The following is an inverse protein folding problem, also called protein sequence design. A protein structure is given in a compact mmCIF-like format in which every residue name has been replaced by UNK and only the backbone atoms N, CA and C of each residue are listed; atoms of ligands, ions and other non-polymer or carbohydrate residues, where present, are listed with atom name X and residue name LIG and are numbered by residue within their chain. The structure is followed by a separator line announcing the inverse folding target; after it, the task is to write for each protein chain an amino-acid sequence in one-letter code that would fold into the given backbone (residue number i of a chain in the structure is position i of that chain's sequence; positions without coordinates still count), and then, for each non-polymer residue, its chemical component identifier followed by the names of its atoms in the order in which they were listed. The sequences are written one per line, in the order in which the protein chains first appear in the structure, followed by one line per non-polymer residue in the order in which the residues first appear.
data_IF_887975701245
#
_entry.id   IF_887975701245
#
_cell.length_a   1.000
_cell.length_b   1.000
_cell.length_c   1.000
_cell.angle_alpha   90.00
_cell.angle_beta   90.00
_cell.angle_gamma   90.00
#
_symmetry.space_group_name_H-M   'P 1'
#
loop_
_entity.id
_entity.type
_entity.pdbx_description
1 polymer ?
#
# COMPACT_ATOMS: atom_id res chain seq x y z
N UNK A 1 8.51 -8.83 9.71
CA UNK A 1 7.86 -7.97 8.82
C UNK A 1 7.28 -7.07 10.08
N UNK A 2 6.77 -6.90 11.16
CA UNK A 2 6.09 -6.06 11.88
C UNK A 2 7.23 -4.92 12.00
N UNK A 3 7.96 -5.35 12.56
CA UNK A 3 9.30 -4.26 12.65
C UNK A 3 9.29 -3.17 11.60
N UNK A 4 9.40 -3.74 10.04
CA UNK A 4 9.33 -3.20 8.95
C UNK A 4 7.95 -2.10 8.96
N UNK A 5 6.83 -2.85 9.10
CA UNK A 5 5.85 -1.90 9.17
C UNK A 5 5.19 -0.72 10.07
N UNK A 6 6.16 -0.91 11.35
CA UNK A 6 5.87 0.04 12.31
C UNK A 6 7.17 1.04 12.09
N UNK A 7 8.54 0.76 11.05
CA UNK A 7 9.40 2.08 10.87
C UNK A 7 8.76 2.58 9.90
N UNK A 8 7.66 1.91 8.40
CA UNK A 8 7.47 2.49 7.43
C UNK A 8 6.17 3.80 8.02
N UNK A 9 5.38 3.20 9.10
CA UNK A 9 4.01 4.11 9.40
C UNK A 9 5.17 5.24 10.35
N UNK A 10 6.09 5.80 10.61
CA UNK A 10 7.11 6.02 11.31
C UNK A 10 7.10 7.37 10.38
N UNK A 11 7.82 6.94 9.39
CA UNK A 11 8.32 7.70 8.14
C UNK A 11 7.52 8.51 7.39
N UNK A 12 6.65 7.13 7.38
CA UNK A 12 5.45 7.74 5.90
C UNK A 12 3.88 7.16 6.96
N UNK A 13 3.39 8.39 7.75
CA UNK A 13 2.28 7.93 8.54
C UNK A 13 1.39 8.56 7.33
N UNK A 14 -0.04 7.65 7.01
CA UNK A 14 -1.02 8.07 5.91
C UNK A 14 -1.64 9.43 6.41
N UNK A 15 -1.84 10.09 7.43
CA UNK A 15 -2.78 10.64 8.24
C UNK A 15 -1.36 11.73 8.68
N UNK A 16 -0.93 13.08 8.19
CA UNK A 16 -0.08 14.09 8.18
C UNK A 16 -0.16 14.65 9.75
N UNK A 17 -1.34 14.94 10.09
CA UNK A 17 -1.65 15.03 10.85
C UNK A 17 -3.09 14.65 11.68
N UNK A 18 -3.29 14.70 13.32
CA UNK A 18 -4.49 14.92 14.13
C UNK A 18 -4.53 15.92 14.80
N UNK A 19 -6.15 16.27 15.05
CA UNK A 19 -6.66 17.65 15.85
C UNK A 19 -6.83 17.25 17.49
N UNK A 20 -7.01 17.83 18.43
CA UNK A 20 -7.48 17.35 19.72
C UNK A 20 -8.21 18.93 19.92
N UNK A 21 -9.47 18.88 20.43
CA UNK A 21 -9.88 20.37 21.30
C UNK A 21 -9.84 19.87 22.50
N UNK A 22 -9.08 21.05 23.70
CA UNK A 22 -9.37 21.11 24.63
C UNK A 22 -10.47 21.20 25.26
N UNK A 23 -11.44 20.68 26.21
CA UNK A 23 -12.58 20.19 27.16
C UNK A 23 -12.42 21.37 28.13
N UNK A 24 -11.45 21.36 28.86
CA UNK A 24 -11.66 22.14 29.87
C UNK A 24 -10.43 23.26 30.31
N UNK A 25 -10.28 24.01 31.19
CA UNK A 25 -9.26 24.66 31.22
C UNK A 25 -7.93 24.34 32.66
N UNK A 26 -7.44 25.29 32.50
CA UNK A 26 -6.07 24.40 33.40
C UNK A 26 -5.29 23.06 33.32
N UNK A 27 -4.93 23.24 32.03
CA UNK A 27 -4.44 21.95 31.37
C UNK A 27 -2.73 22.94 31.03
N UNK A 28 -1.92 23.00 32.18
CA UNK A 28 -0.49 22.74 31.51
C UNK A 28 0.64 21.83 31.27
N UNK A 29 1.01 21.94 30.30
CA UNK A 29 2.03 21.43 29.34
C UNK A 29 3.61 21.41 30.26
N UNK A 30 4.17 20.42 30.42
CA UNK A 30 5.70 20.21 31.11
C UNK A 30 6.97 21.23 30.47
N UNK A 31 6.03 22.09 29.74
CA UNK A 31 7.26 23.33 29.53
C UNK A 31 6.58 24.53 30.17
N UNK A 32 5.31 24.57 30.54
CA UNK A 32 4.56 25.43 31.04
C UNK A 32 3.56 26.19 30.34
N UNK A 33 3.27 25.95 29.15
CA UNK A 33 2.51 26.00 28.02
C UNK A 33 0.99 25.74 28.89
N UNK A 34 -0.12 26.76 28.50
CA UNK A 34 -1.18 26.48 28.89
C UNK A 34 -2.36 26.51 28.41
N UNK A 35 -3.20 25.67 28.44
CA UNK A 35 -3.85 25.18 27.16
C UNK A 35 -5.38 25.38 27.85
N UNK A 36 -6.09 26.47 26.93
CA UNK A 36 -7.20 26.94 27.27
C UNK A 36 -8.39 26.07 26.88
N UNK A 37 -10.12 25.79 27.73
CA UNK A 37 -10.78 25.11 26.98
C UNK A 37 -11.17 25.90 25.36
N UNK A 38 -11.64 25.08 24.11
CA UNK A 38 -11.64 25.20 22.94
C UNK A 38 -10.58 24.84 22.13
N UNK A 39 -9.30 25.32 22.99
CA UNK A 39 -8.04 24.90 22.02
C UNK A 39 -8.20 24.12 21.55
N UNK A 40 -7.27 24.26 19.96
CA UNK A 40 -7.19 23.50 18.80
C UNK A 40 -5.54 23.03 19.02
N UNK A 41 -5.54 21.46 19.61
CA UNK A 41 -4.10 21.44 19.50
C UNK A 41 -4.02 19.96 18.13
N UNK A 42 -2.92 20.64 17.36
CA UNK A 42 -2.74 19.74 15.85
C UNK A 42 -1.45 19.00 16.23
N UNK A 43 -1.22 17.47 16.29
CA UNK A 43 -0.48 17.34 16.50
C UNK A 43 0.90 16.60 14.59
N UNK A 44 1.71 17.05 14.31
CA UNK A 44 2.32 16.96 13.24
C UNK A 44 2.49 15.65 13.27
N UNK A 45 2.09 14.27 12.71
CA UNK A 45 2.90 13.02 13.18
C UNK A 45 4.02 12.90 12.25
N UNK A 46 3.90 13.86 11.19
CA UNK A 46 5.43 13.84 10.44
C UNK A 46 6.94 14.29 11.43
N UNK A 47 5.98 14.99 12.05
CA UNK A 47 7.42 15.63 13.14
C UNK A 47 7.95 15.22 14.09
N UNK A 48 6.57 14.89 14.72
CA UNK A 48 6.70 13.43 15.82
C UNK A 48 7.52 12.35 15.57
N UNK A 49 7.52 11.67 14.53
CA UNK A 49 7.93 10.77 14.25
C UNK A 49 9.65 11.08 13.74
N UNK A 50 10.01 11.79 13.27
CA UNK A 50 11.20 12.45 12.99
C UNK A 50 11.77 13.14 14.00
N UNK A 51 11.66 13.66 15.26
CA UNK A 51 12.07 14.06 16.04
C UNK A 51 13.74 13.73 16.90
N UNK A 52 14.63 14.16 16.83
CA UNK A 52 15.79 14.05 16.75
C UNK A 52 16.28 13.32 18.29
N UNK A 53 15.34 13.88 19.26
CA UNK A 53 15.47 13.92 20.51
C UNK A 53 15.08 12.60 20.89
N UNK A 54 14.08 12.00 19.84
CA UNK A 54 13.75 10.46 20.52
C UNK A 54 14.18 9.47 19.57
N UNK A 55 14.21 9.41 17.76
CA UNK A 55 14.59 9.06 16.76
C UNK A 55 15.90 9.21 16.68
N UNK A 56 17.58 8.13 17.25
CA UNK A 56 18.25 8.19 16.55
C UNK A 56 17.93 8.26 14.74
N UNK A 57 19.07 9.16 13.28
CA UNK A 57 18.75 8.74 11.98
C UNK A 57 17.40 9.39 11.86
N UNK A 58 16.74 10.35 11.97
CA UNK A 58 15.07 10.41 11.89
C UNK A 58 14.65 10.38 10.77
N UNK A 59 15.61 10.15 9.39
CA UNK A 59 15.36 10.26 8.40
C UNK A 59 15.54 9.13 7.52
N UNK A 60 16.35 7.89 8.21
CA UNK A 60 16.77 6.80 8.16
C UNK A 60 15.77 5.78 8.25
N UNK A 61 16.02 4.76 7.27
CA UNK A 61 14.39 3.80 7.27
C UNK A 61 15.39 2.51 7.84
N UNK A 62 15.27 2.34 9.39
CA UNK A 62 15.62 1.01 10.28
C UNK A 62 14.75 0.72 11.12
N UNK A 63 14.37 -0.38 10.43
CA UNK A 63 13.23 -1.16 11.11
C UNK A 63 14.17 -1.88 12.01
N UNK A 64 15.15 -2.18 12.11
CA UNK A 64 15.87 -2.92 13.47
C UNK A 64 16.17 -2.30 14.67
N UNK A 65 15.49 -0.85 14.78
CA UNK A 65 14.93 0.27 16.19
C UNK A 65 14.03 -0.58 16.84
N UNK A 66 12.96 -1.50 15.68
CA UNK A 66 11.92 -1.77 16.40
C UNK A 66 12.14 -3.29 16.95
N UNK A 67 13.54 -3.97 17.37
CA UNK A 67 13.60 -5.29 17.67
C UNK A 67 14.27 -5.03 19.19
N UNK A 68 14.40 -5.90 19.59
CA UNK A 68 14.94 -6.34 21.16
C UNK A 68 14.81 -5.33 22.06
N UNK A 69 13.35 -5.02 22.34
CA UNK A 69 12.66 -4.25 23.30
C UNK A 69 12.99 -2.76 22.70
N UNK A 70 13.53 -2.36 21.36
CA UNK A 70 13.70 -0.81 21.32
C UNK A 70 12.75 -0.33 21.27
N UNK A 71 11.31 -0.98 20.60
CA UNK A 71 10.26 -0.53 20.71
C UNK A 71 9.58 0.21 22.07
N UNK A 72 9.36 -1.03 22.33
CA UNK A 72 9.00 -0.73 24.11
C UNK A 72 9.93 0.12 25.32
N UNK A 73 11.10 0.49 24.14
CA UNK A 73 12.06 1.17 25.29
C UNK A 73 11.95 3.16 24.60
N UNK A 74 11.37 3.12 24.06
CA UNK A 74 10.76 4.57 23.15
C UNK A 74 9.80 4.92 24.50
N UNK A 75 9.90 6.64 24.61
CA UNK A 75 9.26 7.47 25.18
C UNK A 75 7.69 6.99 24.79
N UNK A 76 6.95 6.98 26.12
CA UNK A 76 5.56 7.82 25.97
C UNK A 76 4.77 8.60 24.51
N UNK A 77 4.02 7.67 23.87
CA UNK A 77 3.29 8.37 22.81
C UNK A 77 4.07 8.90 21.64
N UNK A 78 5.84 8.91 21.68
CA UNK A 78 6.60 8.86 20.20
C UNK A 78 6.33 8.07 19.21
N UNK A 79 5.03 7.15 19.08
CA UNK A 79 5.15 6.76 17.69
C UNK A 79 2.82 6.67 17.92
N UNK A 80 2.52 6.99 16.72
CA UNK A 80 1.41 7.25 16.82
C UNK A 80 0.78 7.26 15.23
N UNK A 81 0.55 6.18 14.49
CA UNK A 81 -0.26 6.46 13.30
C UNK A 81 -1.34 6.20 13.33
N UNK A 82 -2.06 5.95 14.34
CA UNK A 82 -3.61 5.41 14.47
C UNK A 82 -3.76 6.00 15.57
N UNK A 83 -3.25 6.98 16.19
CA UNK A 83 -4.12 8.25 17.33
C UNK A 83 -4.05 7.37 18.60
N UNK A 84 -4.94 7.92 19.32
CA UNK A 84 -5.12 7.56 20.86
C UNK A 84 -5.98 8.08 21.13
N UNK A 85 -6.09 6.77 22.66
CA UNK A 85 -7.39 7.02 23.61
C UNK A 85 -8.61 6.26 23.08
N UNK A 86 -9.86 6.42 23.29
CA UNK A 86 -11.29 5.95 22.61
C UNK A 86 -11.47 6.60 21.46
N UNK A 87 -10.97 7.63 20.30
CA UNK A 87 -10.91 8.12 19.32
C UNK A 87 -9.67 7.29 18.41
N UNK A 88 -8.52 6.21 19.21
CA UNK A 88 -8.09 5.99 17.66
C UNK A 88 -8.51 4.88 17.12
N UNK A 89 -7.97 4.75 15.76
CA UNK A 89 -8.46 4.28 14.80
C UNK A 89 -8.66 3.04 15.24
N UNK A 90 -10.07 2.48 14.74
CA UNK A 90 -10.46 1.63 15.04
C UNK A 90 -10.40 0.64 14.01
N UNK A 91 -9.95 0.91 12.84
CA UNK A 91 -9.21 0.12 11.88
C UNK A 91 -8.01 -0.85 11.95
N UNK A 92 -7.19 0.12 13.31
CA UNK A 92 -6.25 -0.20 13.63
C UNK A 92 -5.56 -2.19 13.33
N UNK A 93 -6.78 -3.02 14.09
CA UNK A 93 -6.28 -4.53 14.13
C UNK A 93 -6.55 -4.96 12.24
N UNK A 94 -7.33 -4.47 11.84
CA UNK A 94 -7.47 -5.15 10.51
C UNK A 94 -6.56 -4.74 9.65
N UNK A 95 -6.40 -3.54 9.36
CA UNK A 95 -5.47 -2.86 8.70
C UNK A 95 -3.51 -2.94 9.05
N UNK A 96 -3.62 -3.67 10.00
CA UNK A 96 -2.25 -4.38 10.58
C UNK A 96 -2.42 -5.68 10.52
N UNK A 97 -3.46 -6.43 10.43
CA UNK A 97 -3.40 -7.74 9.74
C UNK A 97 -3.12 -7.92 7.96
N UNK A 98 -4.43 -7.06 7.20
CA UNK A 98 -4.12 -6.98 5.82
C UNK A 98 -2.42 -6.57 5.56
N UNK A 99 -1.54 -5.59 6.14
CA UNK A 99 -1.01 -5.21 5.83
C UNK A 99 0.31 -6.54 6.03
N UNK A 100 0.05 -7.37 6.95
CA UNK A 100 1.19 -8.11 7.60
C UNK A 100 1.29 -9.46 6.59
N UNK A 101 -0.30 -9.81 6.40
CA UNK A 101 -0.65 -10.66 5.14
C UNK A 101 -0.13 -10.40 3.10
N UNK A 102 -0.75 -9.04 3.12
CA UNK A 102 -0.11 -8.34 1.69
C UNK A 102 1.43 -8.62 1.80
N UNK A 103 2.07 -7.99 2.57
CA UNK A 103 3.56 -7.98 2.51
C UNK A 103 4.35 -8.92 2.43
N UNK A 104 3.67 -10.43 3.44
CA UNK A 104 3.77 -11.51 3.01
C UNK A 104 3.53 -12.13 2.28
N UNK A 105 2.93 -11.81 1.40
CA UNK A 105 2.29 -13.11 0.09
C UNK A 105 3.26 -12.45 -1.50
N UNK A 106 3.12 -11.10 -1.45
CA UNK A 106 4.02 -10.14 -2.23
C UNK A 106 5.22 -10.80 -2.19
N UNK A 107 6.11 -10.91 -0.55
CA UNK A 107 7.68 -11.03 -0.78
C UNK A 107 7.67 -12.84 -1.25
N UNK A 108 6.55 -13.41 -0.97
CA UNK A 108 6.73 -14.61 -1.02
C UNK A 108 6.78 -15.33 -2.57
N UNK A 109 6.07 -14.79 -3.24
CA UNK A 109 5.98 -14.65 -4.59
C UNK A 109 6.32 -14.01 -5.58
N UNK A 110 6.83 -12.97 -5.15
CA UNK A 110 7.46 -12.11 -6.22
C UNK A 110 8.81 -11.48 -5.62
N UNK A 111 9.75 -11.16 -6.46
CA UNK A 111 10.97 -10.40 -6.65
C UNK A 111 10.53 -9.33 -7.08
N UNK A 112 10.63 -8.28 -5.97
CA UNK A 112 10.62 -6.15 -6.26
C UNK A 112 11.89 -6.01 -7.06
N UNK A 113 11.84 -5.21 -7.56
CA UNK A 113 12.73 -4.05 -7.91
C UNK A 113 12.39 -2.88 -9.07
N UNK A 114 13.06 -2.26 -8.72
CA UNK A 114 12.54 -0.49 -9.11
C UNK A 114 12.98 -1.11 -10.61
N UNK A 115 11.62 -0.32 -11.77
CA UNK A 115 11.57 -0.05 -12.80
C UNK A 115 12.27 1.18 -13.01
N UNK A 116 12.80 1.73 -12.71
CA UNK A 116 13.48 2.73 -13.12
C UNK A 116 14.63 3.56 -11.79
N UNK A 117 16.24 3.01 -11.84
CA UNK A 117 16.50 2.99 -10.70
C UNK A 117 16.76 4.36 -10.27
N UNK A 118 16.60 5.35 -11.12
CA UNK A 118 16.49 6.59 -11.08
C UNK A 118 15.04 7.22 -10.69
N UNK A 119 14.42 6.42 -9.99
CA UNK A 119 12.91 7.14 -9.59
C UNK A 119 13.23 7.89 -8.32
N UNK A 120 12.68 9.11 -8.84
CA UNK A 120 12.58 10.13 -7.45
C UNK A 120 11.49 10.03 -6.70
N UNK A 121 11.03 9.62 -6.17
CA UNK A 121 9.72 9.27 -5.26
C UNK A 121 9.31 10.89 -4.53
N UNK A 122 8.30 11.68 -5.16
CA UNK A 122 7.63 12.37 -4.61
C UNK A 122 6.61 12.93 -4.01
N UNK A 123 6.71 13.33 -3.00
CA UNK A 123 5.20 12.83 -2.04
C UNK A 123 4.28 14.30 -2.64
N UNK A 124 2.81 14.07 -2.62
CA UNK A 124 1.82 14.53 -2.38
C UNK A 124 0.89 14.64 -1.24
N UNK A 125 0.82 15.77 -0.07
CA UNK A 125 -0.31 15.33 0.46
C UNK A 125 -1.56 16.30 0.46
N UNK A 126 -1.93 15.70 0.57
CA UNK A 126 -3.82 16.48 0.74
C UNK A 126 -4.12 15.77 1.87
N UNK A 127 -5.33 15.02 2.07
CA UNK A 127 -6.12 14.48 3.61
C UNK A 127 -5.37 13.43 3.89
N UNK A 128 -4.45 12.75 3.12
CA UNK A 128 -3.74 11.65 3.30
C UNK A 128 -1.91 12.29 2.48
N UNK A 129 -0.86 11.77 3.42
CA UNK A 129 0.28 11.51 2.29
C UNK A 129 0.17 10.38 1.52
N UNK A 130 0.50 10.56 -0.15
CA UNK A 130 0.46 9.58 -1.19
C UNK A 130 1.93 10.21 -2.15
N UNK A 131 2.27 8.98 -2.98
CA UNK A 131 3.05 9.57 -4.21
C UNK A 131 2.50 10.61 -4.82
N UNK A 132 2.90 11.15 -5.29
CA UNK A 132 2.88 12.31 -6.08
C UNK A 132 3.00 11.25 -7.57
N UNK A 133 1.83 11.00 -8.61
CA UNK A 133 1.45 11.03 -9.80
C UNK A 133 2.37 11.29 -10.97
N UNK A 134 3.73 10.44 -10.84
CA UNK A 134 4.76 10.92 -12.36
C UNK A 134 3.97 10.79 -13.52
N UNK A 135 4.00 11.76 -13.66
CA UNK A 135 3.55 11.86 -15.39
C UNK A 135 4.28 10.66 -16.41
N UNK A 136 3.82 9.55 -16.64
CA UNK A 136 4.31 8.76 -17.69
C UNK A 136 4.09 9.58 -19.20
N UNK A 137 4.96 9.49 -19.89
CA UNK A 137 5.23 10.21 -20.99
C UNK A 137 4.16 8.51 -22.00
N UNK A 138 3.01 9.41 -22.45
CA UNK A 138 2.06 8.57 -22.93
C UNK A 138 1.93 8.21 -24.37
N UNK A 139 3.36 8.86 -24.73
CA UNK A 139 3.98 8.58 -26.40
C UNK A 139 5.03 7.14 -26.22
N UNK A 140 5.41 6.79 -25.24
CA UNK A 140 6.16 5.45 -25.14
C UNK A 140 5.26 4.32 -23.98
N UNK A 141 4.42 3.96 -24.00
CA UNK A 141 3.71 3.34 -23.50
C UNK A 141 4.17 1.73 -23.52
N UNK A 142 4.58 0.69 -23.11
CA UNK A 142 5.05 -0.69 -23.13
C UNK A 142 3.50 -1.34 -23.20
N UNK A 143 3.51 -2.34 -24.44
CA UNK A 143 1.93 -3.10 -24.38
C UNK A 143 2.36 -4.19 -23.23
N UNK A 144 1.00 -4.36 -22.73
CA UNK A 144 0.37 -5.47 -21.75
C UNK A 144 -0.68 -6.16 -21.98
N UNK A 145 -0.81 -7.57 -21.13
CA UNK A 145 -1.90 -7.85 -21.77
C UNK A 145 -2.83 -8.47 -20.39
N UNK A 146 -3.90 -8.07 -20.60
CA UNK A 146 -5.16 -8.78 -19.07
C UNK A 146 -6.09 -9.39 -19.65
N UNK A 147 -5.64 -10.80 -18.70
CA UNK A 147 -6.53 -11.86 -19.65
C UNK A 147 -7.76 -11.94 -18.29
N UNK A 148 -9.19 -11.72 -18.68
CA UNK A 148 -9.82 -12.12 -17.40
C UNK A 148 -10.84 -13.46 -17.62
N UNK A 149 -11.23 -13.85 -16.64
CA UNK A 149 -11.95 -15.13 -16.07
C UNK A 149 -13.24 -14.90 -15.32
N UNK A 150 -13.93 -14.89 -15.73
CA UNK A 150 -15.62 -14.71 -15.17
C UNK A 150 -16.63 -14.96 -15.36
N UNK A 151 -17.78 -15.64 -14.68
CA UNK A 151 -18.67 -15.37 -14.63
C UNK A 151 -20.13 -14.29 -14.67
N UNK A 152 -19.36 -13.41 -13.39
CA UNK A 152 -20.28 -12.54 -12.97
C UNK A 152 -20.03 -11.45 -13.35
N UNK A 153 -18.96 -11.28 -13.91
CA UNK A 153 -18.31 -9.23 -14.76
C UNK A 153 -17.40 -8.99 -14.11
N UNK A 154 -17.35 -9.79 -12.61
CA UNK A 154 -16.50 -8.93 -11.42
C UNK A 154 -15.20 -8.65 -12.41
N UNK A 155 -14.57 -9.81 -12.73
CA UNK A 155 -12.90 -10.07 -12.54
C UNK A 155 -12.84 -9.14 -13.97
N UNK A 156 -13.92 -9.13 -15.12
CA UNK A 156 -14.11 -8.29 -16.51
C UNK A 156 -13.99 -6.19 -16.10
N UNK A 157 -15.07 -5.98 -15.14
CA UNK A 157 -14.99 -4.41 -14.56
C UNK A 157 -13.83 -4.41 -13.64
N UNK A 158 -12.74 -4.98 -13.12
CA UNK A 158 -11.76 -5.26 -12.35
C UNK A 158 -10.38 -5.02 -13.13
N UNK A 159 -10.39 -5.61 -14.44
CA UNK A 159 -9.28 -5.90 -15.56
C UNK A 159 -9.77 -4.86 -16.38
N UNK A 160 -10.93 -4.30 -16.60
CA UNK A 160 -11.18 -3.03 -17.54
C UNK A 160 -10.71 -1.72 -16.26
N UNK A 161 -11.23 -1.70 -15.23
CA UNK A 161 -10.17 -1.24 -14.01
C UNK A 161 -8.82 -0.54 -14.03
N UNK A 162 -8.39 -1.99 -13.87
CA UNK A 162 -6.55 -1.98 -14.07
C UNK A 162 -6.38 -1.51 -15.54
N UNK A 163 -7.34 -1.85 -16.55
CA UNK A 163 -6.28 -1.36 -17.58
C UNK A 163 -6.50 0.28 -18.34
N UNK A 164 -7.77 0.78 -17.37
CA UNK A 164 -7.58 2.12 -17.92
C UNK A 164 -6.64 3.51 -16.66
N UNK A 165 -6.17 2.20 -15.73
CA UNK A 165 -4.68 2.85 -15.15
C UNK A 165 -3.84 2.56 -15.57
N UNK A 166 -3.45 1.60 -16.27
CA UNK A 166 -2.00 1.27 -16.77
C UNK A 166 -1.35 2.16 -17.36
N UNK A 167 -2.12 3.03 -18.12
CA UNK A 167 -1.06 4.11 -18.54
C UNK A 167 -0.29 5.00 -17.51
N UNK A 168 -0.90 5.15 -16.52
CA UNK A 168 0.02 6.07 -15.15
C UNK A 168 1.21 4.93 -14.78
N UNK A 169 0.94 4.24 -15.09
CA UNK A 169 2.46 2.61 -14.66
C UNK A 169 3.20 2.60 -15.94
N UNK A 170 2.84 3.17 -17.30
CA UNK A 170 3.63 3.22 -18.55
C UNK A 170 3.14 1.86 -19.21
N UNK A 171 2.07 1.71 -19.15
CA UNK A 171 2.06 0.34 -19.72
C UNK A 171 0.48 1.11 -20.54
N UNK A 172 0.63 0.27 -21.93
CA UNK A 172 -0.60 0.07 -23.15
C UNK A 172 -1.32 -1.39 -22.70
N UNK A 173 -2.48 -1.30 -22.01
CA UNK A 173 -3.11 -2.35 -21.84
C UNK A 173 -3.97 -3.24 -22.17
N UNK A 174 -4.20 -3.93 -22.82
CA UNK A 174 -5.25 -4.91 -23.77
C UNK A 174 -6.32 -5.74 -22.72
N UNK A 175 -7.44 -5.52 -22.59
CA UNK A 175 -8.17 -6.40 -22.16
C UNK A 175 -8.43 -7.39 -22.97
N UNK A 176 -8.43 -9.01 -22.44
CA UNK A 176 -9.11 -9.91 -23.47
C UNK A 176 -9.89 -11.13 -22.31
N UNK A 177 -10.21 -12.19 -23.11
CA UNK A 177 -10.56 -13.30 -22.07
C UNK A 177 -10.08 -14.59 -22.24
N UNK A 178 -9.96 -15.30 -21.59
CA UNK A 178 -9.26 -16.30 -21.38
C UNK A 178 -9.04 -17.54 -22.68
N UNK A 179 -10.40 -17.59 -22.72
CA UNK A 179 -11.13 -18.40 -24.16
C UNK A 179 -10.18 -17.82 -24.95
N UNK A 180 -10.45 -16.61 -25.49
CA UNK A 180 -9.46 -15.68 -26.23
C UNK A 180 -7.89 -16.03 -26.61
N UNK A 181 -7.11 -16.36 -25.41
CA UNK A 181 -5.86 -16.28 -24.93
C UNK A 181 -5.39 -18.07 -25.41
N UNK A 182 -6.07 -18.93 -25.58
CA UNK A 182 -5.89 -20.72 -25.93
C UNK A 182 -5.06 -20.38 -26.84
N UNK A 183 -3.88 -21.33 -26.70
CA UNK A 183 -2.97 -21.16 -27.33
C UNK A 183 -2.37 -19.63 -28.45
N UNK A 184 -2.61 -19.00 -27.40
CA UNK A 184 -2.49 -17.47 -28.26
C UNK A 184 -1.87 -16.52 -27.13
N UNK A 185 -1.24 -17.05 -26.02
CA UNK A 185 -0.40 -16.14 -25.13
C UNK A 185 0.68 -15.35 -25.79
N UNK A 186 0.64 -14.55 -25.58
CA UNK A 186 1.66 -13.01 -25.97
C UNK A 186 3.06 -13.77 -25.03
N UNK A 187 3.79 -13.54 -26.04
CA UNK A 187 5.51 -13.55 -25.19
C UNK A 187 6.49 -13.13 -25.47
N UNK A 188 5.60 -11.55 -25.92
CA UNK A 188 6.70 -10.18 -26.19
C UNK A 188 6.19 -9.02 -25.61
N UNK A 189 5.26 -9.41 -24.24
CA UNK A 189 4.87 -8.59 -22.95
C UNK A 189 4.70 -9.52 -21.69
N UNK A 190 4.11 -8.87 -20.91
CA UNK A 190 3.64 -8.86 -19.54
C UNK A 190 2.20 -9.19 -19.71
N UNK A 191 1.78 -10.44 -18.73
CA UNK A 191 0.59 -10.89 -18.98
C UNK A 191 0.10 -10.89 -17.71
N UNK A 192 -1.01 -10.33 -17.28
CA UNK A 192 -1.96 -10.21 -15.92
C UNK A 192 -3.38 -11.25 -16.27
N UNK A 193 -3.39 -12.08 -15.60
CA UNK A 193 -4.30 -13.26 -15.77
C UNK A 193 -5.39 -12.75 -13.82
N UNK A 194 -6.79 -12.55 -14.63
CA UNK A 194 -7.57 -12.17 -13.60
C UNK A 194 -8.66 -13.03 -13.33
N UNK A 195 -8.73 -13.76 -12.38
CA UNK A 195 -9.36 -14.92 -12.21
C UNK A 195 -10.68 -15.12 -11.12
N UNK A 196 -11.88 -15.43 -11.19
CA UNK A 196 -13.00 -15.68 -10.12
C UNK A 196 -12.81 -17.28 -10.58
N UNK A 197 -12.27 -17.66 -8.98
CA UNK A 197 -12.42 -19.45 -8.13
C UNK A 197 -14.11 -19.36 -8.19
N UNK A 198 -14.78 -20.59 -8.31
CA UNK A 198 -16.05 -21.05 -7.89
C UNK A 198 -15.56 -22.28 -7.38
N UNK A 199 -15.60 -22.17 -6.11
CA UNK A 199 -15.67 -23.89 -5.22
C UNK A 199 -14.28 -24.60 -5.55
N UNK A 200 -13.62 -24.39 -6.23
CA UNK A 200 -12.21 -24.63 -6.28
C UNK A 200 -12.28 -24.82 -7.90
N UNK A 201 -13.22 -24.33 -8.57
CA UNK A 201 -12.87 -24.55 -10.15
C UNK A 201 -13.06 -23.36 -11.20
N UNK A 202 -12.72 -23.65 -12.18
CA UNK A 202 -12.00 -22.58 -13.15
C UNK A 202 -13.41 -22.02 -13.48
N UNK A 203 -13.68 -20.17 -13.88
CA UNK A 203 -14.78 -20.00 -14.61
C UNK A 203 -15.19 -20.92 -15.75
N UNK A 204 -16.59 -21.02 -16.59
CA UNK A 204 -16.56 -21.54 -17.48
C UNK A 204 -15.51 -20.79 -19.17
N UNK A 205 -15.60 -19.34 -18.81
CA UNK A 205 -14.51 -19.24 -20.19
C UNK A 205 -12.96 -19.61 -19.98
N UNK A 206 -12.38 -20.30 -18.52
CA UNK A 206 -11.54 -20.53 -18.29
C UNK A 206 -10.87 -21.89 -18.44
N UNK A 207 -12.20 -22.46 -18.29
CA UNK A 207 -11.83 -24.12 -18.86
C UNK A 207 -11.20 -24.69 -19.70
N UNK A 208 -10.95 -24.22 -20.96
CA UNK A 208 -10.54 -24.90 -22.11
C UNK A 208 -8.53 -23.90 -21.63
N UNK A 209 -8.86 -23.04 -21.34
CA UNK A 209 -7.73 -21.84 -20.67
C UNK A 209 -6.53 -23.32 -20.02
N UNK A 210 -7.22 -23.65 -18.84
CA UNK A 210 -6.42 -24.72 -17.70
C UNK A 210 -6.33 -25.70 -18.46
N UNK A 211 -7.17 -26.46 -19.35
CA UNK A 211 -6.86 -27.66 -19.90
C UNK A 211 -5.84 -27.76 -21.00
N UNK A 212 -5.56 -26.28 -21.51
CA UNK A 212 -4.47 -26.12 -22.13
C UNK A 212 -3.24 -25.88 -21.68
N UNK A 213 -2.94 -25.02 -20.00
CA UNK A 213 -1.87 -24.88 -19.61
C UNK A 213 -1.38 -26.36 -19.07
N UNK A 214 -2.51 -27.53 -18.39
CA UNK A 214 -2.24 -28.48 -18.01
C UNK A 214 -1.43 -29.51 -18.99
N UNK A 215 -2.30 -29.26 -20.24
CA UNK A 215 -1.59 -30.29 -21.22
C UNK A 215 0.20 -29.48 -22.12
N UNK A 216 0.74 -28.40 -21.46
CA UNK A 216 2.13 -27.82 -21.19
C UNK A 216 3.11 -29.10 -20.45
N UNK A 217 3.95 -29.67 -20.63
CA UNK A 217 5.21 -29.83 -19.61
C UNK A 217 5.06 -29.03 -19.02
N UNK A 218 5.29 -29.36 -17.24
CA UNK A 218 5.72 -28.87 -16.40
C UNK A 218 6.87 -28.02 -16.25
N UNK A 219 7.22 -26.94 -16.57
CA UNK A 219 7.94 -25.67 -16.20
C UNK A 219 9.05 -25.96 -14.70
#
# INVERSE_FOLDING_TARGET
MNVFCKETLRLQPTAPIFALESIEDNITLSDGYEIHKNDMIVVLLSQLHRDPKVWDRPEEFLPERMLNDGFENLPSNSWKPFSNGQRGCNGRPFAWQESLLAIALILKHFNIDFVDPSYDLRIKQTLTIKPEEQQTDRNHLRPMSILCGSNSGSCESFAETLASEAPLYGYNATVATLHSAVRSLPNDRPIIIIIALYEGKSCENAKQFVAYLESKPKL
#
